data_IF_577735566536
#
_entry.id   IF_577735566536
#
_cell.length_a   1.000
_cell.length_b   1.000
_cell.length_c   1.000
_cell.angle_alpha   90.00
_cell.angle_beta   90.00
_cell.angle_gamma   90.00
#
_symmetry.space_group_name_H-M   'P 1'
#
loop_
_entity.id
_entity.type
_entity.pdbx_description
1 polymer ?
#
# COMPACT_ATOMS: atom_id res chain seq x y z
N UNK A 1 18.46 54.59 -9.41
CA UNK A 1 19.70 54.59 -8.33
C UNK A 1 18.00 54.30 -7.06
N UNK A 2 17.67 53.37 -6.12
CA UNK A 2 18.49 51.95 -5.89
C UNK A 2 17.34 51.05 -5.26
N UNK A 3 16.70 49.72 -5.92
CA UNK A 3 16.68 48.74 -5.88
C UNK A 3 16.84 47.98 -3.96
N UNK A 4 15.67 47.50 -3.86
CA UNK A 4 15.67 46.41 -2.51
C UNK A 4 14.60 46.87 -2.14
N UNK A 5 13.49 45.46 -1.56
CA UNK A 5 13.75 44.68 -1.50
C UNK A 5 12.87 43.65 -0.79
N UNK A 6 12.28 42.80 -0.78
CA UNK A 6 11.16 42.00 0.70
C UNK A 6 9.82 42.17 0.32
N UNK A 7 9.75 41.04 -0.60
CA UNK A 7 7.97 40.32 -0.32
C UNK A 7 8.03 40.01 1.09
N UNK A 8 8.08 40.01 1.94
CA UNK A 8 7.81 39.19 3.45
C UNK A 8 6.32 38.61 2.87
N UNK A 9 6.10 37.21 2.55
CA UNK A 9 4.96 36.03 2.53
C UNK A 9 4.66 36.22 3.95
N UNK A 10 3.40 36.86 4.24
CA UNK A 10 2.33 36.81 5.17
C UNK A 10 2.97 35.42 5.63
N UNK A 11 2.55 35.33 6.65
CA UNK A 11 2.32 33.80 7.52
C UNK A 11 1.21 33.28 6.83
N UNK A 12 1.25 31.94 6.87
CA UNK A 12 -0.09 31.53 6.28
C UNK A 12 -1.07 31.50 7.78
N UNK A 13 -2.43 31.79 7.30
CA UNK A 13 -3.25 31.73 7.51
C UNK A 13 -3.55 30.96 9.01
N UNK A 14 -3.91 30.77 10.15
CA UNK A 14 -3.91 29.99 11.52
C UNK A 14 -4.79 28.60 10.64
N UNK A 15 -6.29 28.79 9.89
CA UNK A 15 -6.82 28.43 9.60
C UNK A 15 -6.16 27.20 8.17
N UNK A 16 -5.86 27.75 7.86
CA UNK A 16 -4.35 27.34 6.63
C UNK A 16 -4.22 26.16 7.37
N UNK A 17 -3.04 26.55 8.41
CA UNK A 17 -2.18 25.46 8.65
C UNK A 17 -3.05 24.80 9.37
N UNK A 18 -4.20 24.65 9.71
CA UNK A 18 -5.01 23.43 11.06
C UNK A 18 -5.68 22.35 9.78
N UNK A 19 -5.89 23.00 8.35
CA UNK A 19 -6.40 22.45 7.15
C UNK A 19 -4.96 21.37 6.50
N UNK A 20 -3.72 22.04 6.71
CA UNK A 20 -2.93 21.03 6.37
C UNK A 20 -2.58 19.76 7.16
N UNK A 21 -2.70 20.25 8.29
CA UNK A 21 -2.53 19.63 9.33
C UNK A 21 -3.58 18.11 9.07
N UNK A 22 -4.77 18.28 9.35
CA UNK A 22 -5.65 17.51 9.20
C UNK A 22 -5.68 16.86 7.96
N UNK A 23 -4.85 17.57 6.62
CA UNK A 23 -5.11 16.56 5.46
C UNK A 23 -3.64 15.66 5.39
N UNK A 24 -2.90 16.19 6.23
CA UNK A 24 -1.56 15.36 6.31
C UNK A 24 -1.95 13.80 7.79
N UNK A 25 -2.58 14.19 8.59
CA UNK A 25 -3.56 13.24 9.33
C UNK A 25 -4.66 12.18 8.54
N UNK A 26 -5.23 12.65 7.92
CA UNK A 26 -5.69 12.36 7.28
C UNK A 26 -5.23 10.96 6.27
N UNK A 27 -4.03 11.54 5.29
CA UNK A 27 -2.79 10.30 4.66
C UNK A 27 -2.40 9.53 5.26
N UNK A 28 -1.76 10.24 6.56
CA UNK A 28 -1.32 9.27 8.18
C UNK A 28 -2.26 7.54 8.07
N UNK A 29 -3.43 8.36 8.24
CA UNK A 29 -4.04 7.30 8.61
C UNK A 29 -5.08 6.10 7.43
N UNK A 30 -4.64 6.97 6.11
CA UNK A 30 -4.87 5.76 5.19
C UNK A 30 -3.76 5.02 4.64
N UNK A 31 -2.00 5.68 5.04
CA UNK A 31 -0.99 4.61 4.89
C UNK A 31 -1.12 3.61 5.90
N UNK A 32 -1.42 4.03 6.85
CA UNK A 32 -2.11 2.90 8.42
C UNK A 32 -2.62 1.84 7.65
N UNK A 33 -4.08 1.96 7.11
CA UNK A 33 -4.83 1.11 6.51
C UNK A 33 -4.33 0.37 5.71
N UNK A 34 -3.48 0.81 4.49
CA UNK A 34 -2.41 0.15 3.77
C UNK A 34 -1.39 -1.11 3.89
N UNK A 35 -0.64 -0.19 5.20
CA UNK A 35 0.05 -1.26 5.69
C UNK A 35 -0.20 -2.50 6.13
N UNK A 36 -1.53 -2.31 6.77
CA UNK A 36 -2.64 -3.56 7.66
C UNK A 36 -2.70 -4.11 6.80
N UNK A 37 -3.54 -3.88 5.48
CA UNK A 37 -3.76 -4.73 4.05
C UNK A 37 -2.96 -5.31 3.91
N UNK A 38 -1.61 -4.76 3.26
CA UNK A 38 -0.62 -5.82 2.59
C UNK A 38 -0.07 -6.57 3.77
N UNK A 39 0.29 -6.30 5.06
CA UNK A 39 0.68 -7.21 5.84
C UNK A 39 -0.62 -8.33 6.34
N UNK A 40 -1.61 -8.74 6.10
CA UNK A 40 -2.79 -9.41 6.11
C UNK A 40 -2.56 -10.19 4.61
N UNK A 41 -2.48 -9.91 3.23
CA UNK A 41 -2.02 -10.62 2.31
C UNK A 41 -0.61 -11.32 2.44
N UNK A 42 0.59 -10.43 3.07
CA UNK A 42 1.52 -11.55 3.20
C UNK A 42 1.26 -12.47 3.98
N UNK A 43 0.72 -12.39 5.13
CA UNK A 43 0.24 -13.52 5.96
C UNK A 43 -0.22 -14.75 5.40
N UNK A 44 -1.30 -14.49 4.28
CA UNK A 44 -2.28 -15.01 3.72
C UNK A 44 -1.51 -16.06 2.83
N UNK A 45 -0.82 -15.10 1.63
CA UNK A 45 0.76 -15.95 1.05
C UNK A 45 1.12 -16.50 1.29
N UNK A 46 1.56 -16.47 2.69
CA UNK A 46 2.90 -16.93 3.43
C UNK A 46 1.77 -18.39 3.61
N UNK A 47 0.71 -18.50 4.11
CA UNK A 47 0.17 -19.81 4.40
C UNK A 47 0.23 -20.81 3.26
N UNK A 48 -0.63 -20.33 2.21
CA UNK A 48 -0.76 -20.79 0.84
C UNK A 48 0.49 -21.56 0.68
N UNK A 49 1.78 -20.76 0.78
CA UNK A 49 2.74 -21.31 0.11
C UNK A 49 3.31 -22.20 1.62
N UNK A 50 3.51 -22.19 2.69
CA UNK A 50 3.86 -23.22 3.48
C UNK A 50 3.06 -24.65 3.48
N UNK A 51 1.82 -24.68 2.62
CA UNK A 51 0.84 -25.28 2.61
C UNK A 51 1.21 -26.27 1.27
N UNK A 52 1.31 -25.52 0.07
CA UNK A 52 2.06 -26.19 -0.92
C UNK A 52 3.72 -26.26 -1.18
N UNK A 53 4.65 -25.93 -0.70
CA UNK A 53 5.89 -25.92 -0.34
C UNK A 53 6.49 -27.41 0.00
N UNK A 54 5.40 -28.32 0.68
CA UNK A 54 6.04 -29.40 1.24
C UNK A 54 5.45 -30.97 -0.01
N UNK A 55 4.27 -30.46 -0.89
CA UNK A 55 4.00 -31.24 -2.25
C UNK A 55 5.13 -31.23 -2.81
N UNK A 56 5.05 -32.78 -3.75
CA UNK A 56 5.41 -32.99 -4.77
C UNK A 56 5.67 -31.86 -5.99
N UNK A 57 6.50 -31.26 -6.04
CA UNK A 57 5.99 -29.97 -7.34
C UNK A 57 5.58 -30.45 -8.69
N UNK A 58 5.92 -31.77 -8.89
CA UNK A 58 5.26 -32.53 -10.63
C UNK A 58 3.61 -32.11 -10.32
N UNK A 59 2.65 -32.13 -9.22
CA UNK A 59 1.42 -32.01 -9.07
C UNK A 59 1.13 -30.91 -9.75
N UNK A 60 -0.28 -31.18 -10.57
CA UNK A 60 -0.90 -30.51 -10.84
C UNK A 60 -1.83 -29.57 -10.27
N UNK A 61 -1.73 -28.47 -10.54
CA UNK A 61 -2.50 -27.49 -8.64
C UNK A 61 -3.48 -26.52 -9.95
N UNK A 62 -4.49 -25.86 -9.39
CA UNK A 62 -5.14 -25.08 -10.49
C UNK A 62 -5.54 -23.30 -9.47
N UNK A 63 -5.13 -22.74 -10.47
CA UNK A 63 -5.60 -21.23 -9.62
C UNK A 63 -6.55 -20.64 -9.84
N UNK A 64 -7.88 -20.11 -9.25
CA UNK A 64 -8.80 -19.19 -9.31
C UNK A 64 -7.88 -17.83 -10.20
N UNK A 65 -8.49 -17.34 -11.32
CA UNK A 65 -8.18 -16.01 -11.38
C UNK A 65 -9.43 -15.55 -12.01
N UNK A 66 -10.40 -14.34 -11.27
CA UNK A 66 -11.49 -13.69 -11.84
C UNK A 66 -12.75 -14.69 -12.18
N UNK A 67 -12.95 -15.71 -11.63
CA UNK A 67 -13.76 -16.93 -11.74
C UNK A 67 -13.11 -18.09 -12.93
N UNK A 68 -12.39 -17.92 -13.35
CA UNK A 68 -11.57 -18.53 -14.43
C UNK A 68 -10.75 -19.71 -13.52
N UNK A 69 -10.81 -20.91 -13.35
CA UNK A 69 -9.66 -21.86 -13.11
C UNK A 69 -8.33 -21.99 -14.27
N UNK A 70 -7.35 -22.03 -13.69
CA UNK A 70 -5.77 -22.37 -14.48
C UNK A 70 -5.21 -23.07 -14.17
N UNK A 71 -5.11 -24.52 -14.89
CA UNK A 71 -4.23 -25.33 -14.15
C UNK A 71 -3.00 -25.33 -14.21
N UNK A 72 -2.11 -24.99 -13.43
CA UNK A 72 -0.56 -25.06 -13.42
C UNK A 72 -0.11 -26.08 -12.59
N UNK A 73 1.27 -25.97 -12.37
CA UNK A 73 1.92 -27.12 -11.36
C UNK A 73 2.77 -26.61 -10.31
N UNK A 74 2.76 -26.81 -8.88
CA UNK A 74 3.60 -26.58 -8.05
C UNK A 74 4.32 -25.76 -7.95
N UNK A 75 5.53 -25.82 -8.96
CA UNK A 75 6.59 -24.87 -9.70
C UNK A 75 6.22 -23.41 -9.75
N UNK A 76 4.93 -23.39 -10.41
CA UNK A 76 4.81 -22.30 -11.53
C UNK A 76 3.27 -21.94 -11.67
#
# INVERSE_FOLDING_TARGET
MASGGGGLREPPNEQAVLNIYEAMRSELSQIYSNITDLEMQVSEHSLVINAIQPLDQSRKCFRMIGGVLVERTVVR
#
